data_IF_179741186089
#
_entry.id   IF_179741186089
#
_cell.length_a   1.000
_cell.length_b   1.000
_cell.length_c   1.000
_cell.angle_alpha   90.00
_cell.angle_beta   90.00
_cell.angle_gamma   90.00
#
_symmetry.space_group_name_H-M   'P 1'
#
loop_
_entity.id
_entity.type
_entity.pdbx_description
1 polymer ?
#
# COMPACT_ATOMS: atom_id res chain seq x y z
N UNK A 1 30.66 19.23 19.47
CA UNK A 1 29.24 19.05 19.52
C UNK A 1 29.36 17.97 18.35
N UNK A 2 29.59 16.62 18.69
CA UNK A 2 29.60 15.57 17.77
C UNK A 2 27.87 15.31 17.12
N UNK A 3 28.07 15.45 15.67
CA UNK A 3 26.90 14.80 15.29
C UNK A 3 27.39 13.32 15.08
N UNK A 4 26.42 12.63 15.75
CA UNK A 4 26.21 11.27 15.55
C UNK A 4 25.44 11.31 14.38
N UNK A 5 25.71 11.16 12.97
CA UNK A 5 24.80 10.42 11.95
C UNK A 5 24.17 8.94 12.59
N UNK A 6 23.09 9.03 12.70
CA UNK A 6 22.47 7.15 12.14
C UNK A 6 22.70 6.28 11.54
N UNK A 7 23.82 5.50 11.44
CA UNK A 7 24.06 4.74 10.61
C UNK A 7 22.89 3.44 10.58
N UNK A 8 22.22 3.80 9.00
CA UNK A 8 21.14 3.25 8.69
C UNK A 8 21.68 1.91 8.55
N UNK A 9 22.01 0.98 9.16
CA UNK A 9 22.18 -0.49 8.86
C UNK A 9 21.35 -1.19 7.85
N UNK A 10 21.38 -1.67 6.97
CA UNK A 10 20.36 -2.74 6.34
C UNK A 10 19.40 -3.29 7.04
N UNK A 11 18.76 -3.56 8.27
CA UNK A 11 18.20 -4.19 8.80
C UNK A 11 16.83 -5.08 7.85
N UNK A 12 16.45 -6.30 8.61
CA UNK A 12 15.30 -6.83 8.14
C UNK A 12 14.47 -6.81 9.52
N UNK A 13 12.93 -6.81 8.83
CA UNK A 13 12.09 -7.16 9.62
C UNK A 13 11.41 -8.29 9.39
N UNK A 14 10.44 -8.90 10.12
CA UNK A 14 9.36 -9.86 10.35
C UNK A 14 8.20 -9.08 9.93
N UNK A 15 7.69 -9.77 8.96
CA UNK A 15 6.41 -8.84 8.51
C UNK A 15 5.21 -10.05 8.29
N UNK A 16 3.91 -9.78 8.47
CA UNK A 16 3.00 -10.46 7.64
C UNK A 16 1.92 -9.68 7.00
N UNK A 17 1.50 -9.76 6.17
CA UNK A 17 1.02 -9.56 4.80
C UNK A 17 -0.76 -9.24 5.44
N UNK A 18 -1.32 -8.52 5.76
CA UNK A 18 -2.89 -8.63 5.46
C UNK A 18 -3.75 -7.93 4.61
N UNK A 19 -4.49 -8.50 4.21
CA UNK A 19 -5.78 -7.64 3.24
C UNK A 19 -6.81 -8.16 3.16
N UNK A 20 -8.21 -6.99 3.15
CA UNK A 20 -9.58 -7.34 3.31
C UNK A 20 -10.40 -7.67 1.24
N UNK A 21 -9.27 -7.65 0.89
CA UNK A 21 -9.61 -7.96 -0.61
C UNK A 21 -9.42 -9.80 -0.71
N UNK A 22 -9.93 -10.32 -0.37
CA UNK A 22 -10.27 -11.93 -0.89
C UNK A 22 -9.41 -12.21 -2.36
N UNK A 23 -9.69 -11.78 -3.07
CA UNK A 23 -9.31 -11.66 -5.25
C UNK A 23 -7.63 -11.18 -4.69
N UNK A 24 -7.05 -10.99 -3.74
CA UNK A 24 -5.63 -10.69 -3.30
C UNK A 24 -4.96 -11.47 -2.34
N UNK A 25 -5.03 -11.88 -1.58
CA UNK A 25 -5.18 -12.58 -0.58
C UNK A 25 -3.94 -13.74 -0.38
N UNK A 26 -2.95 -13.75 -0.02
CA UNK A 26 -1.52 -14.24 0.12
C UNK A 26 -1.67 -14.83 1.54
N UNK A 27 -1.19 -16.51 1.50
CA UNK A 27 -0.70 -17.28 2.56
C UNK A 27 -0.11 -16.46 3.90
N UNK A 28 -0.88 -16.99 5.17
CA UNK A 28 -0.81 -16.13 6.32
C UNK A 28 1.02 -16.68 7.18
N UNK A 29 1.76 -16.16 6.02
CA UNK A 29 3.18 -16.56 6.26
C UNK A 29 4.47 -15.09 7.13
N UNK A 30 5.43 -15.79 7.45
CA UNK A 30 5.94 -14.50 8.23
C UNK A 30 7.10 -13.93 7.12
N UNK A 31 6.93 -13.32 6.90
CA UNK A 31 8.33 -12.41 5.22
C UNK A 31 9.23 -11.84 5.95
N UNK A 32 10.47 -11.77 5.64
CA UNK A 32 11.74 -11.21 6.03
C UNK A 32 12.06 -9.89 5.42
N UNK A 33 11.87 -8.71 5.11
CA UNK A 33 11.49 -7.80 4.78
C UNK A 33 12.76 -6.45 4.87
N UNK A 34 13.35 -5.90 4.12
CA UNK A 34 14.51 -5.30 4.11
C UNK A 34 13.86 -3.84 4.24
N UNK A 35 14.22 -3.18 5.97
CA UNK A 35 14.14 -2.09 6.51
C UNK A 35 13.95 -0.64 5.37
N UNK A 36 14.80 -0.70 4.41
CA UNK A 36 14.84 0.03 2.88
C UNK A 36 13.89 -0.27 2.00
N UNK A 37 12.81 -0.99 1.82
CA UNK A 37 11.67 -1.53 1.04
C UNK A 37 11.01 -0.13 1.11
N UNK A 38 10.01 0.30 0.03
CA UNK A 38 9.50 1.15 -0.35
C UNK A 38 8.20 0.61 -0.75
N UNK A 39 7.32 1.49 -1.44
CA UNK A 39 5.83 0.73 -1.55
C UNK A 39 5.93 0.09 -2.83
N UNK A 40 7.05 0.70 -3.52
CA UNK A 40 6.76 -0.12 -4.96
C UNK A 40 7.58 -1.48 -4.93
N UNK A 41 8.64 -1.50 -4.03
CA UNK A 41 9.18 -2.58 -3.24
C UNK A 41 8.16 -3.93 -2.76
N UNK A 42 7.41 -3.30 -2.06
CA UNK A 42 6.13 -4.46 -1.14
C UNK A 42 5.59 -4.63 -2.14
N UNK A 43 4.72 -3.70 -3.50
CA UNK A 43 3.76 -4.08 -3.88
C UNK A 43 4.35 -5.14 -5.14
N UNK A 44 5.73 -5.13 -5.62
CA UNK A 44 6.36 -5.83 -6.13
C UNK A 44 6.66 -7.33 -5.63
N UNK A 45 6.29 -7.31 -4.43
CA UNK A 45 6.66 -8.83 -3.54
C UNK A 45 5.78 -9.18 -3.66
N UNK A 46 4.55 -8.59 -2.92
CA UNK A 46 3.30 -9.16 -3.12
C UNK A 46 2.84 -9.48 -4.97
N UNK A 47 3.03 -8.76 -5.62
CA UNK A 47 2.75 -9.38 -7.34
C UNK A 47 3.47 -10.70 -7.37
N UNK A 48 4.73 -10.76 -6.97
CA UNK A 48 5.47 -12.05 -7.02
C UNK A 48 5.10 -13.30 -6.36
N UNK A 49 4.59 -13.10 -5.19
CA UNK A 49 3.41 -14.07 -4.45
C UNK A 49 2.02 -14.59 -5.27
N UNK A 50 1.84 -13.65 -5.51
CA UNK A 50 0.27 -13.73 -6.40
C UNK A 50 0.51 -14.74 -7.69
N UNK A 51 1.62 -14.36 -8.21
CA UNK A 51 2.18 -14.88 -9.71
C UNK A 51 2.25 -16.43 -9.49
N UNK A 52 2.87 -16.87 -8.13
CA UNK A 52 3.11 -18.39 -8.13
C UNK A 52 1.62 -19.05 -8.19
N UNK A 53 1.24 -18.44 -7.44
CA UNK A 53 -0.75 -19.42 -7.18
C UNK A 53 -1.66 -18.81 -8.24
N UNK A 54 -1.32 -17.97 -9.23
CA UNK A 54 -2.43 -17.72 -10.45
C UNK A 54 -1.70 -17.59 -11.56
N UNK A 55 -2.12 -18.89 -12.42
CA UNK A 55 -1.27 -19.10 -13.43
C UNK A 55 -1.79 -18.24 -14.60
N UNK A 56 -2.67 -17.00 -14.94
CA UNK A 56 -2.89 -15.60 -15.11
C UNK A 56 -2.67 -14.59 -14.23
N UNK A 57 -1.76 -13.69 -13.58
CA UNK A 57 -1.88 -12.79 -12.95
C UNK A 57 -0.93 -11.45 -13.86
N UNK A 58 -2.26 -10.44 -13.44
CA UNK A 58 -2.01 -8.69 -14.12
C UNK A 58 -0.89 -8.38 -13.10
N UNK A 59 -0.13 -7.66 -13.41
CA UNK A 59 0.33 -7.26 -11.74
C UNK A 59 -0.53 -5.63 -11.54
N UNK A 60 -0.52 -5.33 -10.21
CA UNK A 60 -1.32 -4.59 -10.02
C UNK A 60 -0.36 -3.45 -8.47
N UNK A 61 -0.65 -2.20 -8.51
CA UNK A 61 -0.23 -1.52 -7.57
C UNK A 61 -0.69 -1.91 -6.08
N UNK A 62 -0.39 -1.86 -4.99
CA UNK A 62 -0.40 -1.68 -3.82
C UNK A 62 -0.30 -0.40 -2.67
N UNK A 63 -1.01 -0.12 -2.28
CA UNK A 63 -0.49 0.75 -0.94
C UNK A 63 -0.78 0.23 0.15
N UNK A 64 0.26 0.46 0.94
CA UNK A 64 -0.06 0.02 2.67
C UNK A 64 0.22 0.34 3.42
N UNK A 65 -0.63 0.02 4.52
CA UNK A 65 -0.63 0.48 6.09
C UNK A 65 0.12 -0.34 7.10
N UNK A 66 0.51 0.65 7.69
CA UNK A 66 1.10 0.11 9.10
C UNK A 66 0.34 0.55 10.28
N UNK A 67 0.25 -0.18 11.32
CA UNK A 67 -0.92 0.49 12.80
C UNK A 67 -1.86 1.75 12.05
N UNK A 68 -2.37 0.93 10.79
CA UNK A 68 -3.93 2.12 10.42
C UNK A 68 -3.14 3.38 9.20
N UNK A 69 -2.29 3.51 9.51
CA UNK A 69 -1.39 4.45 8.12
C UNK A 69 -0.92 4.33 7.46
N UNK A 70 -0.87 5.22 6.11
CA UNK A 70 -0.09 4.86 5.04
C UNK A 70 0.98 4.62 4.77
N UNK A 71 2.02 4.09 4.60
CA UNK A 71 3.14 3.76 3.90
C UNK A 71 3.23 4.68 2.98
N UNK A 72 4.38 6.13 3.37
CA UNK A 72 4.91 7.02 3.02
C UNK A 72 6.28 7.28 2.31
N UNK A 73 7.20 6.56 3.36
CA UNK A 73 8.38 6.86 3.19
C UNK A 73 9.17 5.16 3.30
N UNK A 74 10.44 4.99 3.47
CA UNK A 74 10.65 3.42 3.93
C UNK A 74 10.07 2.78 4.97
N UNK A 75 10.18 2.04 5.07
CA UNK A 75 9.67 0.80 6.11
C UNK A 75 10.27 1.06 7.50
N UNK A 76 11.17 1.20 7.51
CA UNK A 76 12.29 1.74 8.33
C UNK A 76 11.85 2.50 9.39
N UNK A 77 11.73 3.96 8.31
CA UNK A 77 11.68 5.11 8.59
C UNK A 77 10.05 5.34 9.50
N UNK A 78 9.10 4.70 9.10
CA UNK A 78 8.09 4.87 9.72
C UNK A 78 8.04 3.97 10.63
N UNK A 79 8.69 3.00 10.59
CA UNK A 79 8.70 2.15 11.83
C UNK A 79 9.00 2.94 12.95
N UNK A 80 10.50 3.64 12.79
CA UNK A 80 11.28 4.70 13.96
C UNK A 80 10.49 5.84 14.26
N UNK A 81 9.69 6.21 13.16
CA UNK A 81 8.06 7.64 13.37
C UNK A 81 7.44 6.96 14.15
N UNK A 82 7.22 5.76 14.57
CA UNK A 82 5.73 5.56 15.11
C UNK A 82 6.47 4.59 16.05
N UNK A 83 7.74 4.59 16.72
CA UNK A 83 8.25 3.67 17.96
C UNK A 83 7.96 2.05 18.00
N UNK A 84 7.70 1.77 16.37
CA UNK A 84 7.59 0.33 16.90
C UNK A 84 8.66 -0.36 16.87
N UNK A 85 9.05 -1.11 17.80
CA UNK A 85 10.51 -2.14 17.03
C UNK A 85 10.16 -3.07 16.65
N UNK A 86 11.79 -3.09 15.85
CA UNK A 86 12.21 -4.22 14.15
C UNK A 86 12.48 -5.77 14.62
N UNK A 87 12.26 -5.63 16.58
CA UNK A 87 12.25 -7.41 16.93
C UNK A 87 11.04 -7.41 16.79
N UNK A 88 9.87 -7.06 16.85
CA UNK A 88 8.21 -7.71 16.47
C UNK A 88 8.45 -7.91 15.08
N UNK A 89 7.20 -8.97 15.30
CA UNK A 89 6.81 -9.05 14.24
C UNK A 89 5.61 -7.81 13.93
N UNK A 90 5.70 -7.30 12.50
CA UNK A 90 4.81 -6.24 12.25
C UNK A 90 3.96 -6.70 10.84
N UNK A 91 2.36 -6.55 11.40
CA UNK A 91 1.27 -6.49 10.36
C UNK A 91 1.46 -5.45 9.90
N UNK A 92 1.47 -5.60 8.61
CA UNK A 92 1.28 -4.76 7.47
C UNK A 92 -0.35 -5.10 6.02
N UNK A 93 -0.91 -3.97 6.39
CA UNK A 93 -2.05 -4.25 5.82
C UNK A 93 -2.27 -3.85 4.14
N UNK A 94 -2.64 -4.15 2.87
CA UNK A 94 -2.32 -3.70 1.92
C UNK A 94 -3.69 -3.80 1.16
N UNK A 95 -3.72 -2.54 0.39
CA UNK A 95 -4.72 -2.47 -0.64
C UNK A 95 -4.82 -2.15 -2.34
N UNK A 96 -5.35 -2.52 -3.03
CA UNK A 96 -5.11 -2.08 -4.57
C UNK A 96 -4.92 -0.80 -4.26
N UNK A 97 -4.28 0.02 -5.18
CA UNK A 97 -3.79 1.68 -4.98
C UNK A 97 -4.52 1.97 -6.38
N UNK A 98 -5.29 3.11 -5.78
CA UNK A 98 -6.63 3.57 -6.84
C UNK A 98 -5.71 4.76 -7.77
N UNK A 99 -5.81 4.95 -8.55
CA UNK A 99 -4.91 6.04 -9.36
C UNK A 99 -5.77 7.54 -8.69
N UNK A 100 -5.22 8.83 -9.00
CA UNK A 100 -5.80 10.07 -8.87
C UNK A 100 -6.93 10.02 -9.79
N UNK A 101 -8.38 10.65 -9.20
CA UNK A 101 -9.31 10.50 -10.19
C UNK A 101 -8.71 11.92 -11.35
N UNK A 102 -9.06 11.41 -12.63
CA UNK A 102 -8.63 12.42 -14.03
C UNK A 102 -9.57 13.14 -14.44
N UNK A 103 -10.27 14.42 -14.39
CA UNK A 103 -11.13 15.06 -15.35
C UNK A 103 -11.41 14.52 -16.69
N UNK A 104 -12.94 14.70 -16.24
CA UNK A 104 -12.84 13.61 -17.60
C UNK A 104 -13.87 14.28 -18.86
N UNK A 105 -14.58 14.96 -18.04
CA UNK A 105 -15.82 15.31 -18.62
C UNK A 105 -16.11 17.01 -18.02
N UNK A 106 -16.26 18.02 -18.35
CA UNK A 106 -17.09 19.17 -17.90
C UNK A 106 -17.59 19.70 -18.68
N UNK A 107 -19.08 19.76 -17.77
CA UNK A 107 -20.69 19.75 -18.06
C UNK A 107 -21.27 21.72 -17.85
N UNK A 108 -20.66 22.26 -18.79
CA UNK A 108 -20.63 23.44 -18.88
C UNK A 108 -22.34 24.01 -18.76
N UNK A 109 -22.55 24.82 -17.52
CA UNK A 109 -24.22 25.74 -17.62
C UNK A 109 -23.38 26.95 -17.49
N UNK A 110 -24.57 28.00 -17.92
CA UNK A 110 -24.66 29.36 -17.69
C UNK A 110 -25.59 29.92 -16.59
N UNK A 111 -25.28 29.15 -15.18
CA UNK A 111 -25.60 29.48 -14.18
C UNK A 111 -25.23 28.98 -12.87
N UNK A 112 -25.16 28.48 -11.85
CA UNK A 112 -24.89 27.74 -10.86
C UNK A 112 -25.56 26.39 -10.83
N UNK A 113 -24.83 25.51 -10.72
CA UNK A 113 -25.33 24.08 -10.41
C UNK A 113 -25.79 24.26 -9.09
N UNK A 114 -26.83 23.82 -8.54
CA UNK A 114 -27.45 24.01 -7.00
C UNK A 114 -27.27 22.39 -6.87
N UNK A 115 -27.44 21.25 -7.40
CA UNK A 115 -27.68 19.65 -7.23
C UNK A 115 -26.72 19.12 -8.34
N UNK A 116 -26.70 17.71 -7.82
CA UNK A 116 -25.78 16.75 -8.73
C UNK A 116 -26.86 15.21 -8.18
N UNK A 117 -27.25 14.67 -9.12
CA UNK A 117 -27.06 13.64 -8.76
C UNK A 117 -26.64 12.20 -9.95
N UNK A 118 -26.16 11.27 -9.69
CA UNK A 118 -25.23 9.78 -9.96
C UNK A 118 -26.12 8.47 -10.02
N UNK A 119 -26.94 8.76 -10.83
CA UNK A 119 -28.10 7.12 -10.82
C UNK A 119 -26.84 5.99 -11.53
N UNK A 120 -26.95 5.15 -11.13
CA UNK A 120 -26.09 3.89 -10.72
C UNK A 120 -26.63 2.96 -11.78
N UNK A 121 -27.92 3.25 -12.43
CA UNK A 121 -28.65 2.08 -12.89
C UNK A 121 -28.16 1.74 -14.28
N UNK A 122 -27.85 0.13 -14.63
CA UNK A 122 -27.36 0.19 -15.89
C UNK A 122 -28.46 0.61 -17.68
N UNK A 123 -27.63 1.47 -18.36
CA UNK A 123 -28.84 1.84 -19.78
C UNK A 123 -28.39 0.41 -20.46
N UNK A 124 -29.58 -0.49 -20.76
CA UNK A 124 -29.70 -1.19 -21.47
C UNK A 124 -28.70 -1.92 -22.63
#
# INVERSE_FOLDING_TARGET
MAEVAGTSTAGQVQARFVTKLQKYAIPDTLYSIPTKIDVDGLSSLINGILKEDHDVWKDVAYDFLIAGEFLRVSLGDQLEEKGISTEAVIEIEYVEKLPAPEPHKSLLHDDWVSAIHADKSPKW
#
